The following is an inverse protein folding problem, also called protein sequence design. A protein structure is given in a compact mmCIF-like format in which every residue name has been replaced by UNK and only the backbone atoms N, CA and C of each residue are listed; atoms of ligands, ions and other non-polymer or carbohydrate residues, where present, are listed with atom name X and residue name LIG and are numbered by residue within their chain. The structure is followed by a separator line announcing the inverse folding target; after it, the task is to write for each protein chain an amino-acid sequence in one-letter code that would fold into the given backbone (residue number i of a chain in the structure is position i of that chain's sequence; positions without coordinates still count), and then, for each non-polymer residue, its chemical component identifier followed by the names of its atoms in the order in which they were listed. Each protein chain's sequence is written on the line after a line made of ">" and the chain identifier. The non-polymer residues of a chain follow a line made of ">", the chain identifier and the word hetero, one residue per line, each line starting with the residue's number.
data_IF_671740809919
#
_entry.id   IF_671740809919
#
_cell.length_a   1.000
_cell.length_b   1.000
_cell.length_c   1.000
_cell.angle_alpha   90.00
_cell.angle_beta   90.00
_cell.angle_gamma   90.00
#
_symmetry.space_group_name_H-M   'P 1'
#
loop_
_entity.id
_entity.type
_entity.pdbx_description
1 polymer ?
#
# COMPACT_ATOMS: atom_id res chain seq x y z
N UNK A 1 -49.45 5.08 -1.14
CA UNK A 1 -49.28 4.06 -2.05
C UNK A 1 -48.07 4.02 -2.82
N UNK A 2 -46.98 3.42 -2.79
CA UNK A 2 -46.28 2.57 -3.88
C UNK A 2 -45.11 3.89 -4.18
N UNK A 3 -43.57 3.84 -3.85
CA UNK A 3 -42.49 2.66 -4.00
C UNK A 3 -41.80 3.49 -5.14
N UNK A 4 -40.59 4.18 -4.23
CA UNK A 4 -39.64 3.99 -5.22
C UNK A 4 -38.72 3.72 -5.94
N UNK A 5 -38.53 3.70 -7.77
CA UNK A 5 -37.96 3.50 -8.63
C UNK A 5 -36.69 3.97 -9.09
N UNK A 6 -36.11 3.77 -7.61
CA UNK A 6 -34.50 4.06 -7.38
C UNK A 6 -33.64 2.85 -8.44
N UNK A 7 -32.67 3.03 -9.03
CA UNK A 7 -31.45 2.35 -9.66
C UNK A 7 -31.17 1.77 -11.04
N UNK A 8 -32.25 2.04 -11.68
CA UNK A 8 -31.84 1.22 -13.33
C UNK A 8 -31.00 2.04 -14.04
N UNK A 9 -30.37 3.24 -13.95
CA UNK A 9 -29.54 3.78 -14.96
C UNK A 9 -27.97 4.33 -14.46
N UNK A 10 -27.60 3.17 -14.19
CA UNK A 10 -26.34 2.79 -14.17
C UNK A 10 -25.72 3.14 -15.71
N UNK A 11 -25.69 3.77 -16.38
CA UNK A 11 -25.03 4.11 -17.45
C UNK A 11 -24.58 2.81 -18.85
N UNK A 12 -25.44 2.53 -19.67
CA UNK A 12 -25.37 1.41 -21.07
C UNK A 12 -23.59 1.23 -21.83
N UNK A 13 -23.03 2.05 -20.93
CA UNK A 13 -21.02 2.41 -21.31
C UNK A 13 -20.51 2.65 -20.11
N UNK A 14 -20.94 2.79 -19.26
CA UNK A 14 -20.15 2.74 -17.82
C UNK A 14 -19.15 2.16 -17.76
N UNK A 15 -17.99 2.10 -17.54
CA UNK A 15 -17.20 0.37 -17.56
C UNK A 15 -17.22 -0.01 -16.16
N UNK A 16 -17.81 -1.47 -15.44
CA UNK A 16 -17.80 -1.92 -14.09
C UNK A 16 -16.46 -1.12 -13.36
N UNK A 17 -16.93 -1.00 -12.37
CA UNK A 17 -15.59 -0.73 -10.51
C UNK A 17 -14.67 -2.19 -10.84
N UNK A 18 -13.67 -1.55 -10.58
CA UNK A 18 -12.50 -3.06 -10.04
C UNK A 18 -13.12 -3.74 -9.10
N UNK A 19 -13.69 -3.05 -8.05
CA UNK A 19 -13.97 -3.90 -7.07
C UNK A 19 -15.40 -4.80 -7.39
N UNK A 20 -16.24 -4.11 -8.88
CA UNK A 20 -17.39 -5.59 -8.50
C UNK A 20 -16.93 -6.55 -9.43
N UNK A 21 -15.72 -6.02 -10.71
CA UNK A 21 -15.27 -6.89 -11.50
C UNK A 21 -13.95 -8.33 -10.46
N UNK A 22 -13.77 -7.47 -9.60
CA UNK A 22 -13.24 -8.68 -8.30
C UNK A 22 -13.85 -9.59 -7.92
N UNK A 23 -15.16 -8.77 -7.11
CA UNK A 23 -16.33 -9.64 -6.58
C UNK A 23 -16.75 -10.87 -7.94
N UNK A 24 -16.90 -10.43 -8.96
CA UNK A 24 -17.13 -11.13 -10.08
C UNK A 24 -16.54 -12.34 -10.35
N UNK A 25 -15.06 -12.16 -10.67
CA UNK A 25 -14.41 -12.72 -10.74
C UNK A 25 -14.45 -14.16 -9.18
N UNK A 26 -14.11 -13.72 -8.05
CA UNK A 26 -13.98 -15.01 -6.85
C UNK A 26 -15.56 -15.31 -7.03
N UNK A 27 -16.72 -14.56 -7.02
CA UNK A 27 -17.93 -15.36 -7.49
C UNK A 27 -17.91 -16.74 -8.51
N UNK A 28 -17.06 -16.11 -9.83
CA UNK A 28 -16.77 -17.19 -10.77
C UNK A 28 -16.03 -18.33 -10.10
N UNK A 29 -14.76 -18.13 -9.41
CA UNK A 29 -14.10 -18.94 -8.81
C UNK A 29 -14.81 -20.12 -7.80
N UNK A 30 -15.97 -19.67 -7.23
CA UNK A 30 -16.34 -20.23 -6.08
C UNK A 30 -17.64 -21.19 -6.91
N UNK A 31 -17.96 -21.43 -8.14
CA UNK A 31 -18.82 -22.38 -9.30
C UNK A 31 -18.04 -23.64 -8.79
N UNK A 32 -19.13 -24.81 -8.88
CA UNK A 32 -18.79 -25.93 -9.05
C UNK A 32 -18.27 -26.55 -11.06
N UNK A 33 -18.70 -25.11 -11.82
CA UNK A 33 -18.50 -25.37 -13.21
C UNK A 33 -17.96 -23.73 -13.64
N UNK A 34 -16.87 -23.35 -13.25
CA UNK A 34 -16.26 -22.12 -13.14
C UNK A 34 -15.79 -22.23 -15.12
N UNK A 35 -16.44 -21.68 -15.31
CA UNK A 35 -15.99 -21.30 -17.21
C UNK A 35 -14.99 -20.50 -17.64
N UNK A 36 -13.92 -21.62 -17.88
CA UNK A 36 -12.39 -20.73 -17.93
C UNK A 36 -12.23 -19.44 -18.99
N UNK A 37 -12.88 -19.44 -20.01
CA UNK A 37 -13.61 -18.25 -20.87
C UNK A 37 -13.97 -17.45 -19.92
N UNK A 38 -15.35 -17.27 -18.75
CA UNK A 38 -15.60 -16.33 -18.42
C UNK A 38 -14.79 -15.73 -17.34
N UNK A 39 -13.98 -16.47 -16.53
CA UNK A 39 -12.85 -16.32 -15.65
C UNK A 39 -11.98 -15.40 -16.49
N UNK A 40 -11.29 -16.02 -17.65
CA UNK A 40 -10.21 -15.24 -18.24
C UNK A 40 -10.38 -13.78 -18.63
N UNK A 41 -12.15 -13.61 -19.07
CA UNK A 41 -12.91 -12.64 -19.98
C UNK A 41 -12.76 -11.25 -18.47
N UNK A 42 -12.91 -12.08 -17.47
CA UNK A 42 -13.21 -10.64 -16.13
C UNK A 42 -11.77 -10.27 -15.78
N UNK A 43 -11.11 -11.75 -15.46
CA UNK A 43 -9.71 -11.16 -15.82
C UNK A 43 -9.09 -10.04 -16.45
N UNK A 44 -8.91 -10.13 -17.61
CA UNK A 44 -8.94 -9.05 -18.59
C UNK A 44 -9.47 -7.62 -18.21
N UNK A 45 -10.35 -7.64 -18.02
CA UNK A 45 -11.06 -6.37 -17.86
C UNK A 45 -10.91 -6.02 -16.14
N UNK A 46 -10.05 -6.52 -15.89
CA UNK A 46 -9.83 -6.09 -14.08
C UNK A 46 -7.79 -5.94 -14.59
N UNK A 47 -7.69 -6.57 -15.31
CA UNK A 47 -6.07 -6.12 -15.61
C UNK A 47 -5.98 -4.94 -16.91
N UNK A 48 -6.94 -4.98 -17.69
CA UNK A 48 -6.95 -3.29 -18.42
C UNK A 48 -7.22 -2.48 -17.82
N UNK A 49 -8.03 -2.63 -16.41
CA UNK A 49 -8.36 -1.59 -15.76
C UNK A 49 -7.40 -0.28 -14.45
N UNK A 50 -6.87 -1.86 -14.17
CA UNK A 50 -5.47 -1.25 -13.32
C UNK A 50 -4.54 -1.13 -14.18
N UNK A 51 -4.34 -1.56 -15.30
CA UNK A 51 -3.00 -0.74 -16.38
C UNK A 51 -3.60 0.34 -16.66
N UNK A 52 -4.40 0.82 -17.23
CA UNK A 52 -4.90 1.84 -17.13
C UNK A 52 -5.03 2.88 -16.97
N UNK A 53 -5.20 2.53 -15.44
CA UNK A 53 -5.15 3.63 -14.33
C UNK A 53 -3.43 4.00 -13.46
N UNK A 54 -2.61 2.90 -12.91
CA UNK A 54 -1.76 3.24 -13.32
C UNK A 54 -0.92 3.78 -14.19
N UNK A 55 -1.09 3.31 -15.44
CA UNK A 55 -0.40 4.35 -16.68
C UNK A 55 -1.27 5.94 -16.28
N UNK A 56 -2.38 6.24 -16.12
CA UNK A 56 -2.65 7.78 -16.11
C UNK A 56 -2.54 8.31 -14.91
N UNK A 57 -2.34 7.42 -13.70
CA UNK A 57 -1.40 7.82 -12.53
C UNK A 57 -0.17 8.34 -12.58
N UNK A 58 0.77 7.60 -13.75
CA UNK A 58 2.28 7.75 -13.90
C UNK A 58 2.20 8.71 -15.09
N UNK A 59 1.39 9.05 -15.93
CA UNK A 59 1.24 10.33 -16.42
C UNK A 59 1.46 12.17 -15.85
N UNK A 60 0.74 11.84 -15.29
CA UNK A 60 0.68 13.07 -14.16
C UNK A 60 1.04 13.02 -12.85
N UNK A 61 2.23 11.59 -12.32
CA UNK A 61 3.20 12.20 -11.28
C UNK A 61 4.27 13.15 -11.62
N UNK A 62 4.30 13.65 -10.41
CA UNK A 62 4.84 15.06 -10.20
C UNK A 62 6.18 14.70 -9.69
N UNK A 63 7.13 15.52 -9.45
CA UNK A 63 8.44 15.36 -9.02
C UNK A 63 8.51 15.73 -7.36
N UNK A 64 7.34 16.54 -7.22
CA UNK A 64 6.69 16.46 -5.79
C UNK A 64 5.99 15.05 -5.12
N UNK A 65 5.08 14.37 -6.27
CA UNK A 65 4.55 13.53 -5.74
C UNK A 65 6.11 11.83 -5.46
N UNK A 66 6.74 11.86 -6.06
CA UNK A 66 7.89 11.16 -6.43
C UNK A 66 8.68 11.72 -5.21
N UNK A 67 9.10 12.37 -4.92
CA UNK A 67 9.67 13.05 -3.37
C UNK A 67 8.52 12.58 -2.07
N UNK A 68 7.48 12.52 -1.97
CA UNK A 68 6.68 12.36 -1.21
C UNK A 68 6.77 10.34 -1.35
N UNK A 69 6.66 10.11 -1.75
CA UNK A 69 6.70 8.28 -2.19
C UNK A 69 7.56 8.35 -1.42
N UNK A 70 8.93 9.12 -2.22
CA UNK A 70 10.28 8.57 -1.33
C UNK A 70 10.25 8.44 0.37
N UNK A 71 9.79 9.34 1.19
CA UNK A 71 9.95 10.38 2.43
C UNK A 71 9.04 9.12 2.95
N UNK A 72 8.19 8.47 2.50
CA UNK A 72 6.95 7.41 3.16
C UNK A 72 7.68 6.32 2.95
N UNK A 73 8.72 5.87 1.98
CA UNK A 73 8.96 4.64 1.72
C UNK A 73 10.26 4.44 2.83
N UNK A 74 11.04 5.30 2.56
CA UNK A 74 11.97 5.19 4.03
C UNK A 74 11.41 5.15 5.01
N UNK A 75 10.63 6.31 5.48
CA UNK A 75 9.64 6.17 6.89
C UNK A 75 8.92 4.71 7.20
N UNK A 76 8.60 3.74 6.39
CA UNK A 76 7.67 2.74 6.37
C UNK A 76 9.14 1.61 6.74
N UNK A 77 10.43 1.51 6.15
CA UNK A 77 11.82 0.88 6.15
C UNK A 77 12.10 0.79 7.50
N UNK A 78 12.46 2.02 8.27
CA UNK A 78 12.31 2.59 9.34
C UNK A 78 11.51 1.91 10.48
N UNK A 79 10.02 1.79 10.35
CA UNK A 79 9.14 1.11 10.94
C UNK A 79 9.23 -0.49 10.82
N UNK A 80 9.65 -0.84 9.91
CA UNK A 80 9.52 -2.71 9.75
C UNK A 80 11.32 -2.96 10.53
N UNK A 81 12.22 -2.06 10.55
CA UNK A 81 13.24 -2.38 11.41
C UNK A 81 13.05 -2.37 13.17
N UNK A 82 12.31 -0.85 13.06
CA UNK A 82 11.95 -1.00 14.79
C UNK A 82 10.93 -2.33 14.85
N UNK A 83 9.82 -2.72 14.60
CA UNK A 83 8.96 -3.45 14.88
C UNK A 83 10.33 -4.66 14.52
N UNK A 84 10.81 -5.28 13.30
CA UNK A 84 11.90 -6.21 13.77
C UNK A 84 12.96 -6.16 14.98
N UNK A 85 13.55 -5.46 15.48
CA UNK A 85 14.38 -5.19 16.53
C UNK A 85 13.62 -5.16 17.58
N UNK A 86 12.19 -4.79 17.91
CA UNK A 86 11.51 -5.42 19.08
C UNK A 86 11.42 -6.78 19.10
N UNK A 87 11.19 -7.50 18.47
CA UNK A 87 11.19 -9.23 18.02
C UNK A 87 11.99 -9.65 18.26
N UNK A 88 13.06 -9.11 18.14
CA UNK A 88 14.19 -9.68 18.54
C UNK A 88 14.73 -9.86 19.99
N UNK A 89 14.19 -8.34 20.60
CA UNK A 89 14.69 -8.10 21.94
C UNK A 89 13.82 -8.43 22.79
N UNK A 90 12.10 -9.06 22.42
CA UNK A 90 11.52 -9.90 22.76
C UNK A 90 11.67 -11.01 23.49
N UNK A 91 12.73 -11.65 22.20
CA UNK A 91 12.52 -13.19 21.83
C UNK A 91 14.04 -13.31 22.85
N UNK A 92 14.97 -12.33 23.02
CA UNK A 92 16.29 -12.00 23.63
C UNK A 92 15.78 -12.18 25.34
N UNK A 93 14.75 -11.63 25.58
CA UNK A 93 14.42 -11.27 27.33
C UNK A 93 14.05 -12.72 27.84
N UNK A 94 13.25 -13.73 26.99
CA UNK A 94 12.93 -14.92 27.22
C UNK A 94 13.89 -15.61 28.10
N UNK A 95 15.13 -15.34 27.69
CA UNK A 95 16.25 -15.97 28.34
C UNK A 95 16.99 -15.83 28.70
N UNK A 96 16.65 -14.35 29.62
CA UNK A 96 17.56 -13.70 30.65
C UNK A 96 16.57 -13.79 32.27
N UNK A 97 15.68 -14.22 32.50
CA UNK A 97 14.99 -14.60 33.86
C UNK A 97 15.49 -15.70 34.50
N UNK A 98 17.28 -15.90 35.23
CA UNK A 98 17.63 -16.66 35.76
C UNK A 98 19.16 -15.79 36.72
N UNK A 99 18.71 -14.77 37.08
CA UNK A 99 19.84 -14.44 38.29
C UNK A 99 19.67 -12.70 38.47
N UNK A 100 19.37 -12.78 40.06
CA UNK A 100 19.32 -11.96 40.89
C UNK A 100 18.12 -10.77 41.34
N UNK A 101 17.11 -11.54 41.74
CA UNK A 101 16.61 -10.76 42.85
C UNK A 101 17.34 -9.75 43.31
N UNK A 102 16.55 -8.48 43.50
CA UNK A 102 17.06 -7.30 44.19
C UNK A 102 16.02 -6.08 43.39
N UNK A 103 15.01 -5.73 44.41
CA UNK A 103 13.76 -4.97 44.43
C UNK A 103 14.79 -3.65 44.15
N UNK A 104 13.82 -3.43 43.15
CA UNK A 104 13.96 -1.42 43.46
C UNK A 104 12.69 -0.66 42.08
N UNK A 105 11.72 -0.05 41.55
CA UNK A 105 11.25 -0.25 40.61
C UNK A 105 11.52 1.17 40.04
N UNK A 106 11.68 1.22 38.18
CA UNK A 106 11.82 2.16 37.56
C UNK A 106 10.33 2.87 37.25
N UNK A 107 10.92 4.09 37.77
CA UNK A 107 9.40 5.23 37.32
C UNK A 107 9.68 5.50 35.50
N UNK A 108 8.40 5.20 34.74
CA UNK A 108 8.57 5.28 33.26
C UNK A 108 8.07 6.23 32.69
N UNK A 109 9.07 7.29 32.89
CA UNK A 109 8.77 8.71 32.29
C UNK A 109 8.30 8.50 30.57
N UNK A 110 7.01 8.44 30.15
CA UNK A 110 6.71 8.64 29.01
C UNK A 110 6.68 9.93 28.09
N UNK A 111 8.04 10.07 27.32
CA UNK A 111 8.26 11.45 26.65
C UNK A 111 7.10 10.82 25.21
N UNK A 112 6.20 11.64 25.22
CA UNK A 112 5.44 11.94 23.65
C UNK A 112 6.06 11.61 22.21
N UNK A 113 5.53 10.88 21.25
CA UNK A 113 6.24 11.04 20.20
C UNK A 113 6.55 11.99 19.41
N UNK A 114 7.46 11.97 19.10
CA UNK A 114 7.71 13.60 18.83
C UNK A 114 7.44 13.73 17.00
N UNK A 115 6.46 14.62 16.52
CA UNK A 115 5.56 14.75 15.29
C UNK A 115 6.96 14.87 14.47
N UNK A 116 7.01 14.37 13.09
CA UNK A 116 8.55 14.65 11.81
C UNK A 116 8.22 16.09 11.32
N UNK A 117 9.29 16.86 11.69
CA UNK A 117 9.50 18.47 11.05
C UNK A 117 9.12 17.96 9.74
N UNK A 118 8.47 19.36 9.77
CA UNK A 118 7.93 20.04 7.92
C UNK A 118 9.09 20.61 7.79
N UNK A 119 9.39 20.15 5.94
CA UNK A 119 10.77 20.48 5.03
C UNK A 119 9.82 21.53 4.81
N UNK A 120 11.32 22.47 4.64
CA UNK A 120 11.15 24.26 4.39
C UNK A 120 11.85 23.95 2.97
N UNK A 121 10.94 24.29 2.27
CA UNK A 121 10.73 24.95 0.81
C UNK A 121 12.28 25.86 0.68
N UNK A 122 13.36 25.00 0.07
CA UNK A 122 14.14 26.09 -0.81
C UNK A 122 13.63 25.78 -1.83
N UNK A 123 13.98 26.80 -2.65
CA UNK A 123 13.70 27.31 -3.93
C UNK A 123 15.28 26.96 -4.36
N UNK A 124 15.97 26.44 -5.43
CA UNK A 124 17.07 26.72 -5.91
C UNK A 124 17.16 25.10 -6.73
N UNK A 125 17.64 25.75 -7.97
CA UNK A 125 18.27 24.52 -9.05
C UNK A 125 17.92 23.59 -9.40
N UNK A 126 17.91 22.94 -10.99
CA UNK A 126 17.49 21.59 -11.21
C UNK A 126 19.02 21.68 -11.69
N UNK A 127 19.75 20.43 -10.93
CA UNK A 127 20.74 19.36 -11.62
C UNK A 127 20.19 17.98 -11.86
N UNK A 128 20.71 17.80 -13.07
CA UNK A 128 19.90 16.36 -13.76
C UNK A 128 20.89 15.21 -13.23
N UNK A 129 19.81 14.04 -13.35
CA UNK A 129 19.95 12.74 -12.53
C UNK A 129 19.68 11.75 -13.49
N UNK A 130 20.76 11.58 -14.52
CA UNK A 130 21.14 10.05 -15.26
C UNK A 130 20.48 8.87 -14.38
N UNK A 131 19.20 8.24 -14.38
CA UNK A 131 18.82 7.47 -13.79
C UNK A 131 19.04 6.34 -14.93
N UNK A 132 20.43 5.83 -14.20
CA UNK A 132 21.20 4.54 -15.10
C UNK A 132 20.26 3.15 -13.98
N UNK A 133 19.67 2.24 -14.79
CA UNK A 133 19.31 1.47 -14.27
C UNK A 133 19.38 0.03 -15.42
N UNK A 134 19.78 -1.36 -14.85
CA UNK A 134 20.16 -2.29 -15.48
C UNK A 134 19.16 -2.65 -17.15
N UNK A 135 19.14 -2.69 -18.01
CA UNK A 135 17.80 -2.90 -19.39
C UNK A 135 17.74 -4.38 -19.08
N UNK A 136 16.77 -5.18 -18.61
CA UNK A 136 16.55 -6.59 -18.60
C UNK A 136 15.77 -6.92 -19.81
N UNK A 137 16.35 -7.00 -21.66
CA UNK A 137 15.96 -7.12 -22.70
C UNK A 137 16.41 -9.12 -22.28
N UNK A 138 15.37 -9.95 -22.24
CA UNK A 138 15.39 -11.51 -22.82
C UNK A 138 14.38 -11.03 -24.20
#
# INVERSE_FOLDING_TARGET
>A
MEAQRNNANHRRGARPSVGYLLFQYQSELTRRHAEPTRLSRTKIHIIDGLVSRTIRHMKHCSMEDLRACKRELVYKEQLRDQLKNMRRKRSSSVNKVDASANTSAPVVSVKAPCTPPKPRSSTGEFSKMDIFGPEIFV
#
